data_IF_213582908870
#
_entry.id   IF_213582908870
#
_cell.length_a   1.000
_cell.length_b   1.000
_cell.length_c   1.000
_cell.angle_alpha   90.00
_cell.angle_beta   90.00
_cell.angle_gamma   90.00
#
_symmetry.space_group_name_H-M   'P 1'
#
loop_
_entity.id
_entity.type
_entity.pdbx_description
1 polymer ?
#
# COMPACT_ATOMS: atom_id res chain seq x y z
N UNK A 1 -8.49 -11.69 -15.83
CA UNK A 1 -9.23 -10.59 -15.21
C UNK A 1 -9.38 -9.72 -16.53
N UNK A 2 -10.37 -8.82 -16.02
CA UNK A 2 -11.00 -7.42 -17.04
C UNK A 2 -9.97 -6.73 -16.67
N UNK A 3 -10.23 -5.87 -17.47
CA UNK A 3 -8.96 -4.87 -17.62
C UNK A 3 -9.33 -3.81 -16.53
N UNK A 4 -10.84 -3.21 -16.08
CA UNK A 4 -10.84 -2.47 -14.94
C UNK A 4 -10.72 -2.55 -13.77
N UNK A 5 -11.27 -4.07 -13.68
CA UNK A 5 -10.94 -4.55 -11.99
C UNK A 5 -9.17 -4.79 -11.93
N UNK A 6 -8.46 -5.10 -13.33
CA UNK A 6 -6.56 -5.40 -12.90
C UNK A 6 -6.41 -3.98 -12.73
N UNK A 7 -6.88 -2.92 -13.20
CA UNK A 7 -6.30 -1.71 -12.96
C UNK A 7 -6.65 -1.24 -11.16
N UNK A 8 -7.81 -1.13 -11.15
CA UNK A 8 -8.05 -1.07 -9.72
C UNK A 8 -7.32 -1.65 -8.44
N UNK A 9 -7.14 -3.08 -9.17
CA UNK A 9 -6.59 -4.59 -8.05
C UNK A 9 -5.11 -4.20 -7.61
N UNK A 10 -4.65 -3.59 -8.67
CA UNK A 10 -3.03 -3.14 -9.11
C UNK A 10 -2.58 -1.98 -8.58
N UNK A 11 -3.69 -1.14 -8.66
CA UNK A 11 -3.33 -0.05 -7.87
C UNK A 11 -3.78 0.46 -6.24
N UNK A 12 -4.56 -0.40 -5.91
CA UNK A 12 -4.71 -0.72 -4.52
C UNK A 12 -4.09 -1.38 -3.68
N UNK A 13 -3.78 -2.25 -4.51
CA UNK A 13 -2.34 -3.59 -4.10
C UNK A 13 -1.12 -2.35 -3.37
N UNK A 14 -0.66 -1.70 -4.89
CA UNK A 14 0.70 -1.18 -4.57
C UNK A 14 0.47 0.05 -3.26
N UNK A 15 -0.76 0.84 -3.70
CA UNK A 15 -0.77 1.68 -2.72
C UNK A 15 -0.91 1.09 -0.89
N UNK A 16 -1.86 0.24 -1.06
CA UNK A 16 -2.25 -0.24 0.27
C UNK A 16 -0.91 -0.90 1.23
N UNK A 17 -0.57 -1.22 0.49
CA UNK A 17 1.17 -1.45 0.89
C UNK A 17 2.00 -0.42 1.16
N UNK A 18 2.22 0.23 0.23
CA UNK A 18 3.68 1.56 0.49
C UNK A 18 3.21 2.22 1.26
N UNK A 19 2.16 2.66 1.31
CA UNK A 19 1.50 3.61 2.87
C UNK A 19 0.95 3.28 3.93
N UNK A 20 0.30 2.35 3.82
CA UNK A 20 0.92 1.30 5.47
C UNK A 20 1.97 0.87 5.93
N UNK A 21 3.17 0.70 4.89
CA UNK A 21 4.62 0.67 5.66
C UNK A 21 5.14 1.97 6.16
N UNK A 22 5.13 2.95 4.98
CA UNK A 22 5.67 4.56 5.34
C UNK A 22 5.06 4.74 6.77
N UNK A 23 3.56 4.51 6.98
CA UNK A 23 2.63 5.07 8.56
C UNK A 23 3.02 4.03 9.20
N UNK A 24 3.10 2.81 9.54
CA UNK A 24 3.40 2.34 10.37
C UNK A 24 5.35 2.37 10.84
N UNK A 25 6.11 2.34 9.48
CA UNK A 25 7.34 2.65 10.20
C UNK A 25 7.42 4.17 10.76
N UNK A 26 6.75 4.83 10.16
CA UNK A 26 6.96 6.04 10.38
C UNK A 26 6.79 6.57 12.43
N UNK A 27 5.38 6.25 12.70
CA UNK A 27 4.56 5.81 13.56
C UNK A 27 5.40 4.99 14.74
N UNK A 28 5.82 4.36 14.49
CA UNK A 28 6.71 3.18 15.21
C UNK A 28 7.83 4.12 15.77
N UNK A 29 9.00 5.07 14.50
CA UNK A 29 9.76 5.51 14.93
C UNK A 29 9.73 6.75 15.49
N UNK A 30 8.64 7.26 16.03
CA UNK A 30 8.60 8.70 16.76
C UNK A 30 7.65 8.17 18.25
N UNK A 31 6.23 7.30 17.90
CA UNK A 31 6.40 6.90 19.16
C UNK A 31 5.95 6.00 20.09
N UNK A 32 7.07 4.45 19.32
CA UNK A 32 7.01 2.91 20.17
C UNK A 32 6.04 2.65 20.53
N UNK A 33 4.58 2.92 20.27
CA UNK A 33 3.29 2.76 20.83
C UNK A 33 2.77 1.66 19.56
N UNK A 34 2.42 0.40 20.30
CA UNK A 34 1.90 -0.70 19.23
C UNK A 34 0.24 0.04 19.19
N UNK A 35 -0.52 0.90 20.02
CA UNK A 35 -1.69 1.44 19.92
C UNK A 35 -2.28 2.16 18.69
N UNK A 36 -0.95 3.24 18.92
CA UNK A 36 -0.73 4.25 17.47
C UNK A 36 -0.41 3.66 16.80
N UNK A 37 0.36 2.48 16.58
CA UNK A 37 0.66 1.80 15.14
C UNK A 37 -0.62 1.26 14.40
N UNK A 38 -1.26 0.45 15.38
CA UNK A 38 -2.55 -0.22 15.04
C UNK A 38 -3.65 0.98 15.13
N UNK A 39 -4.31 1.73 15.56
CA UNK A 39 -5.06 2.80 15.51
C UNK A 39 -4.93 3.71 14.09
N UNK A 40 -3.39 3.97 13.54
CA UNK A 40 -2.77 4.41 12.14
C UNK A 40 -2.96 3.70 11.26
N UNK A 41 -2.87 2.18 11.43
CA UNK A 41 -3.29 1.00 10.03
C UNK A 41 -4.85 1.11 9.98
N UNK A 42 -5.60 0.66 10.85
CA UNK A 42 -6.79 1.16 10.61
C UNK A 42 -7.71 2.22 10.18
N UNK A 43 -7.24 3.12 10.41
CA UNK A 43 -7.71 4.49 10.41
C UNK A 43 -7.15 4.72 8.43
N UNK A 44 -6.24 5.07 7.96
CA UNK A 44 -5.66 4.90 6.51
C UNK A 44 -5.79 3.56 5.95
N UNK A 45 -5.83 2.84 6.49
CA UNK A 45 -6.59 1.32 6.04
C UNK A 45 -8.33 1.98 5.01
N UNK A 46 -9.26 2.43 5.73
CA UNK A 46 -10.42 2.81 5.88
C UNK A 46 -10.47 3.91 4.64
N UNK A 47 -9.83 5.32 5.54
CA UNK A 47 -9.94 6.28 4.96
C UNK A 47 -9.21 6.64 3.72
N UNK A 48 -7.89 6.27 3.17
CA UNK A 48 -7.16 5.80 2.43
C UNK A 48 -7.79 5.16 1.51
N UNK A 49 -8.32 4.21 1.66
CA UNK A 49 -8.90 3.24 0.66
C UNK A 49 -10.69 3.64 -0.03
N UNK A 50 -11.03 4.50 0.76
CA UNK A 50 -12.29 5.21 0.23
C UNK A 50 -11.78 6.26 -0.82
N UNK A 51 -10.60 7.06 -0.08
CA UNK A 51 -10.35 7.98 -1.05
C UNK A 51 -9.69 7.77 -2.51
N UNK A 52 -8.68 6.62 -2.27
CA UNK A 52 -8.05 6.15 -3.30
C UNK A 52 -8.99 5.66 -4.75
N UNK A 53 -10.02 4.84 -3.61
CA UNK A 53 -11.06 4.31 -4.98
C UNK A 53 -12.29 5.51 -5.36
N UNK A 54 -12.84 6.66 -4.95
CA UNK A 54 -12.95 7.71 -5.34
C UNK A 54 -12.57 8.96 -6.41
N UNK A 55 -10.76 8.38 -6.40
CA UNK A 55 -9.77 8.79 -7.17
C UNK A 55 -10.21 8.26 -8.55
N UNK A 56 -9.68 6.90 -8.26
CA UNK A 56 -9.72 6.12 -9.42
C UNK A 56 -10.86 6.45 -10.04
N UNK A 57 -12.42 6.36 -9.12
CA UNK A 57 -13.63 6.60 -10.04
C UNK A 57 -14.04 7.48 -10.88
N UNK A 58 -13.52 9.11 -10.17
CA UNK A 58 -13.24 10.65 -11.03
C UNK A 58 -12.05 10.10 -12.49
N UNK A 59 -11.03 9.67 -12.25
CA UNK A 59 -10.30 9.30 -13.46
C UNK A 59 -10.77 8.39 -14.64
N UNK A 60 -11.71 7.39 -14.33
CA UNK A 60 -12.04 6.36 -15.33
C UNK A 60 -13.44 7.40 -15.89
N UNK A 61 -14.09 8.38 -15.40
CA UNK A 61 -15.30 8.98 -15.67
C UNK A 61 -14.44 10.06 -16.79
N UNK A 62 -13.53 10.83 -16.32
CA UNK A 62 -12.85 11.51 -17.06
C UNK A 62 -12.36 11.32 -18.34
N UNK A 63 -12.08 9.71 -18.14
CA UNK A 63 -11.29 8.94 -19.70
C UNK A 63 -12.61 8.96 -21.08
N UNK A 64 -13.49 9.44 -20.34
CA UNK A 64 -14.79 9.26 -21.23
C UNK A 64 -14.95 7.75 -22.22
N UNK A 65 -14.14 6.67 -21.93
CA UNK A 65 -13.84 5.53 -22.65
C UNK A 65 -14.85 4.05 -22.04
N UNK A 66 -15.20 4.28 -21.18
CA UNK A 66 -15.24 3.69 -20.10
C UNK A 66 -16.88 3.33 -19.72
N UNK A 67 -17.69 2.72 -19.70
CA UNK A 67 -18.74 1.96 -19.42
C UNK A 67 -19.04 2.09 -18.11
N UNK A 68 -20.61 3.03 -17.25
CA UNK A 68 -20.82 2.92 -16.03
C UNK A 68 -19.97 1.59 -15.29
N UNK A 69 -20.52 0.77 -15.67
CA UNK A 69 -19.98 -0.90 -14.92
C UNK A 69 -18.12 -0.77 -14.79
N UNK A 70 -17.60 -0.66 -15.97
CA UNK A 70 -16.71 -1.03 -15.74
C UNK A 70 -15.72 0.35 -14.85
N UNK A 71 -16.36 1.55 -14.73
CA UNK A 71 -15.93 2.63 -13.88
C UNK A 71 -15.90 1.83 -12.27
N UNK A 72 -17.46 1.40 -12.24
CA UNK A 72 -18.01 0.92 -10.69
C UNK A 72 -16.75 -0.51 -10.60
N UNK A 73 -16.34 -1.17 -11.48
CA UNK A 73 -15.21 -2.34 -11.28
C UNK A 73 -14.22 -1.72 -11.07
N UNK A 74 -13.41 -0.91 -11.24
CA UNK A 74 -12.45 -0.33 -10.82
C UNK A 74 -11.90 0.50 -9.55
N UNK A 75 -13.47 0.92 -9.26
CA UNK A 75 -13.65 1.47 -8.09
C UNK A 75 -13.73 0.51 -7.07
N UNK A 76 -14.57 -0.51 -6.78
CA UNK A 76 -14.76 -1.72 -5.78
C UNK A 76 -13.59 -1.98 -6.06
N UNK A 77 -12.54 -2.56 -6.74
CA UNK A 77 -11.51 -3.32 -6.90
C UNK A 77 -10.87 -2.49 -6.05
N UNK A 78 -10.89 -1.15 -6.40
CA UNK A 78 -9.73 0.00 -5.86
C UNK A 78 -9.81 -0.11 -4.14
N UNK A 79 -11.10 -0.25 -3.69
CA UNK A 79 -11.39 -0.07 -2.17
C UNK A 79 -11.03 -1.16 -1.81
N UNK A 80 -11.94 -2.17 -1.95
CA UNK A 80 -11.31 -3.61 -1.31
C UNK A 80 -9.95 -4.06 -1.64
N UNK A 81 -9.03 -3.93 -2.55
CA UNK A 81 -7.79 -4.28 -2.62
C UNK A 81 -7.33 -3.26 -1.55
N UNK A 82 -6.95 -2.16 -1.57
CA UNK A 82 -6.19 -1.25 -0.69
C UNK A 82 -6.58 -1.58 0.79
N UNK A 83 -7.87 -1.86 1.21
CA UNK A 83 -8.63 -1.84 2.35
C UNK A 83 -7.90 -3.65 3.00
N UNK A 84 -8.34 -4.42 2.36
CA UNK A 84 -7.30 -5.78 2.58
C UNK A 84 -5.75 -5.94 2.78
N UNK A 85 -5.09 -5.47 1.76
CA UNK A 85 -3.59 -5.35 2.03
C UNK A 85 -3.73 -4.28 2.79
N UNK A 86 -4.11 -3.33 2.94
CA UNK A 86 -3.48 -2.43 4.03
C UNK A 86 -4.06 -3.03 5.88
N UNK A 87 -5.07 -4.24 5.63
CA UNK A 87 -5.74 -4.26 7.34
C UNK A 87 -4.12 -5.88 7.22
N UNK A 88 -3.93 -6.55 6.14
CA UNK A 88 -2.90 -7.52 6.02
C UNK A 88 -1.49 -7.40 7.15
N UNK A 89 -1.45 -5.76 7.46
CA UNK A 89 -0.11 -5.31 8.01
C UNK A 89 -0.34 -5.06 9.89
N UNK A 90 -1.15 -5.29 10.13
CA UNK A 90 -2.19 -5.42 11.30
C UNK A 90 -1.49 -7.19 12.11
N UNK A 91 -1.52 -7.79 10.93
CA UNK A 91 -1.09 -9.37 11.73
C UNK A 91 -0.02 -9.08 12.32
N UNK A 92 1.26 -8.79 11.80
CA UNK A 92 2.59 -9.04 12.47
C UNK A 92 2.21 -8.14 14.13
N UNK A 93 1.84 -7.11 14.28
CA UNK A 93 2.06 -5.97 15.28
C UNK A 93 0.73 -6.91 16.35
N UNK A 94 -0.27 -7.49 16.03
CA UNK A 94 -0.79 -8.35 16.76
C UNK A 94 -0.01 -9.88 17.78
N UNK A 95 0.46 -10.35 17.14
CA UNK A 95 1.55 -11.16 17.32
C UNK A 95 2.61 -11.17 17.71
N UNK A 96 3.84 -10.41 16.91
CA UNK A 96 5.10 -9.61 17.73
C UNK A 96 5.06 -8.67 18.36
N UNK A 97 6.36 -8.68 19.72
CA UNK A 97 6.66 -7.10 19.78
C UNK A 97 7.28 -6.19 18.44
N UNK A 98 6.56 -5.24 19.00
CA UNK A 98 6.85 -3.65 17.68
C UNK A 98 7.64 -3.53 16.72
N UNK A 99 8.59 -3.86 17.23
CA UNK A 99 10.26 -3.74 16.50
C UNK A 99 10.14 -5.21 15.51
N UNK A 100 9.93 -6.15 16.22
CA UNK A 100 9.59 -7.42 15.37
C UNK A 100 8.74 -7.40 14.25
N UNK A 101 7.52 -7.16 15.00
CA UNK A 101 6.35 -6.89 13.96
C UNK A 101 6.53 -5.70 12.59
N UNK A 102 7.43 -4.66 12.87
CA UNK A 102 8.05 -3.67 11.88
C UNK A 102 8.78 -4.46 10.74
N UNK A 103 9.76 -5.24 11.66
CA UNK A 103 10.66 -5.88 10.26
C UNK A 103 9.35 -7.22 9.37
N UNK A 104 8.81 -8.06 10.13
CA UNK A 104 8.48 -8.67 9.19
C UNK A 104 7.43 -8.21 8.72
N UNK A 105 6.56 -6.92 9.19
CA UNK A 105 5.78 -6.15 7.86
C UNK A 105 6.43 -5.81 7.02
N UNK A 106 8.00 -4.92 7.17
CA UNK A 106 8.82 -4.70 5.70
C UNK A 106 8.91 -6.30 4.79
N UNK A 107 9.33 -7.06 5.68
CA UNK A 107 9.55 -7.96 4.77
C UNK A 107 8.38 -8.67 4.28
N UNK A 108 6.85 -8.55 4.66
CA UNK A 108 5.79 -8.91 4.16
C UNK A 108 5.58 -7.63 2.81
N UNK A 109 5.66 -6.62 2.84
CA UNK A 109 5.12 -5.82 2.33
C UNK A 109 5.94 -5.84 0.42
N UNK A 110 7.59 -5.57 1.30
CA UNK A 110 8.55 -6.57 -0.34
C UNK A 110 8.40 -7.49 -0.50
N UNK A 111 8.23 -8.72 0.33
CA UNK A 111 7.83 -9.70 -0.61
C UNK A 111 6.28 -9.80 -1.62
N UNK A 112 5.21 -8.86 -0.76
CA UNK A 112 3.69 -8.65 -2.28
C UNK A 112 4.45 -8.09 -3.38
N UNK A 113 5.09 -6.90 -2.96
CA UNK A 113 5.46 -6.09 -4.17
C UNK A 113 6.30 -6.77 -5.13
N UNK A 114 7.30 -7.47 -4.66
CA UNK A 114 8.17 -8.66 -5.82
C UNK A 114 7.04 -9.26 -6.48
N UNK A 115 6.05 -9.87 -5.60
CA UNK A 115 5.29 -10.70 -6.29
C UNK A 115 4.40 -10.20 -7.44
N UNK A 116 3.87 -8.78 -7.00
CA UNK A 116 3.28 -8.21 -8.06
C UNK A 116 3.80 -7.69 -9.29
N UNK A 117 4.88 -7.27 -9.00
CA UNK A 117 6.02 -6.86 -9.68
C UNK A 117 6.25 -7.77 -10.91
N UNK A 118 7.15 -9.40 -10.58
CA UNK A 118 6.57 -10.23 -11.81
C UNK A 118 5.93 -10.42 -12.26
N UNK A 119 4.74 -10.15 -11.71
CA UNK A 119 3.15 -10.33 -12.49
C UNK A 119 3.18 -9.42 -13.61
N UNK A 120 3.35 -8.17 -13.08
CA UNK A 120 3.12 -6.70 -14.68
C UNK A 120 4.12 -7.19 -15.80
N UNK A 121 5.09 -7.28 -14.83
CA UNK A 121 6.36 -7.49 -15.92
C UNK A 121 6.07 -8.71 -17.14
N UNK A 122 5.82 -9.68 -16.18
CA UNK A 122 5.25 -11.03 -17.43
C UNK A 122 3.86 -9.93 -18.28
N UNK A 123 2.91 -9.57 -17.86
CA UNK A 123 1.72 -9.45 -18.65
C UNK A 123 1.79 -8.30 -19.49
N UNK A 124 3.06 -7.48 -19.29
CA UNK A 124 4.01 -6.55 -20.27
C UNK A 124 4.90 -7.01 -21.00
N UNK A 125 5.15 -7.74 -21.34
CA UNK A 125 6.55 -8.73 -21.66
C UNK A 125 7.89 -8.00 -21.46
N UNK A 126 7.97 -7.72 -20.42
CA UNK A 126 8.72 -6.58 -19.74
C UNK A 126 10.23 -7.94 -18.63
N UNK A 127 11.23 -7.42 -19.08
CA UNK A 127 12.38 -8.20 -18.27
C UNK A 127 12.23 -7.82 -16.49
N UNK A 128 11.46 -8.97 -15.86
CA UNK A 128 11.15 -8.53 -14.52
C UNK A 128 12.15 -8.17 -13.53
N UNK A 129 13.07 -8.19 -13.91
CA UNK A 129 14.45 -7.44 -12.61
C UNK A 129 14.19 -6.20 -12.92
N UNK A 130 14.15 -5.47 -13.84
CA UNK A 130 13.88 -3.86 -14.08
C UNK A 130 12.48 -3.52 -13.28
N UNK A 131 11.46 -4.25 -13.30
CA UNK A 131 10.18 -3.45 -12.90
C UNK A 131 10.16 -3.68 -11.45
N UNK A 132 11.14 -5.30 -11.02
CA UNK A 132 11.08 -5.36 -9.81
C UNK A 132 11.74 -4.54 -8.73
N UNK A 133 13.15 -4.26 -9.52
CA UNK A 133 14.38 -3.19 -8.89
C UNK A 133 13.75 -1.57 -8.84
N UNK A 134 13.13 -1.05 -10.05
CA UNK A 134 11.78 0.12 -9.73
C UNK A 134 10.74 0.21 -8.58
N UNK A 135 10.14 -0.81 -8.46
CA UNK A 135 8.87 -0.42 -6.94
C UNK A 135 9.81 -0.90 -5.95
N UNK A 136 10.50 -2.13 -5.97
CA UNK A 136 11.45 -1.95 -4.50
C UNK A 136 11.89 -1.18 -4.12
N UNK A 137 12.85 -0.37 -4.87
CA UNK A 137 13.88 1.12 -4.96
C UNK A 137 12.99 2.20 -4.02
N UNK A 138 11.53 2.25 -5.10
CA UNK A 138 10.63 3.34 -4.61
C UNK A 138 10.03 2.94 -3.06
N UNK A 139 9.51 1.71 -3.47
CA UNK A 139 9.09 1.21 -1.57
C UNK A 139 10.39 1.35 -0.28
N UNK A 140 11.10 1.30 -0.70
CA UNK A 140 12.49 1.79 0.31
C UNK A 140 12.77 2.94 0.73
N UNK A 141 12.99 3.93 -0.45
CA UNK A 141 12.68 5.41 -0.07
C UNK A 141 11.52 5.78 0.52
N UNK A 142 10.80 5.12 0.27
CA UNK A 142 9.06 6.14 1.41
C UNK A 142 9.73 5.51 2.70
N UNK A 143 10.14 4.02 2.59
CA UNK A 143 10.42 3.49 4.33
C UNK A 143 11.43 4.02 4.92
N UNK A 144 12.44 4.28 4.22
CA UNK A 144 13.57 5.56 5.03
C UNK A 144 13.28 6.85 5.50
N UNK A 145 12.04 7.82 4.32
CA UNK A 145 11.92 9.03 4.52
C UNK A 145 11.37 8.96 5.65
N UNK A 146 10.25 8.16 5.60
CA UNK A 146 9.24 7.95 6.65
C UNK A 146 9.53 7.76 8.00
N UNK A 147 10.58 7.00 8.32
CA UNK A 147 11.89 6.71 9.00
C UNK A 147 12.36 7.95 9.87
N UNK A 148 12.93 8.27 8.72
CA UNK A 148 13.74 9.42 9.21
C UNK A 148 12.41 10.78 9.81
N UNK A 149 11.51 11.05 9.07
CA UNK A 149 10.07 12.23 9.47
C UNK A 149 9.81 11.67 10.77
N UNK A 150 9.46 10.40 11.30
CA UNK A 150 8.84 9.71 12.34
C UNK A 150 10.14 10.35 13.45
N UNK A 151 11.15 9.69 13.22
CA UNK A 151 12.08 10.29 14.51
C UNK A 151 12.71 11.83 14.49
N UNK A 152 12.32 12.55 13.31
CA UNK A 152 12.27 14.18 13.29
C UNK A 152 11.12 14.38 14.52
N UNK A 153 9.80 13.90 14.06
CA UNK A 153 8.51 14.50 14.87
C UNK A 153 8.87 14.04 16.44
N UNK A 154 9.59 12.53 16.74
CA UNK A 154 9.62 12.49 17.78
C UNK A 154 10.69 13.20 18.64
N UNK A 155 11.07 13.91 18.19
CA UNK A 155 12.30 14.88 18.65
C UNK A 155 11.52 15.97 19.77
N UNK A 156 10.17 16.07 18.97
CA UNK A 156 9.48 17.23 19.79
C UNK A 156 8.43 16.88 20.64
N UNK A 157 8.65 15.82 21.16
CA UNK A 157 7.79 14.88 22.37
C UNK A 157 8.69 14.28 23.35
#
# INVERSE_FOLDING_TARGET
MKTSIRKGFGFGLTSGIITTLGLMVGLNSSTHSAIVVIGGIIVIAVADALSDALGIHISEEFEMKHSKKEIWESTISTFLSKLVFALTFIIPVLLFSLSTAVIISVIWGLFLITIFSIYIAKEQNLKPSRVVLEHLVITIVVILITNYLGKFVGSFT
#
